data_IF_835290716550
#
_entry.id   IF_835290716550
#
_cell.length_a   1.000
_cell.length_b   1.000
_cell.length_c   1.000
_cell.angle_alpha   90.00
_cell.angle_beta   90.00
_cell.angle_gamma   90.00
#
_symmetry.space_group_name_H-M   'P 1'
#
loop_
_entity.id
_entity.type
_entity.pdbx_description
1 polymer ?
#
# COMPACT_ATOMS: atom_id res chain seq x y z
N UNK A 1 -8.67 1.94 34.30
CA UNK A 1 -7.73 0.87 33.68
C UNK A 1 -7.90 0.66 32.30
N UNK A 2 -7.26 1.02 31.56
CA UNK A 2 -7.44 1.13 29.81
C UNK A 2 -7.05 -0.21 29.48
N UNK A 3 -7.83 -0.88 29.22
CA UNK A 3 -8.04 -2.36 28.99
C UNK A 3 -7.66 -2.07 27.24
N UNK A 4 -6.29 -2.49 26.55
CA UNK A 4 -5.43 -2.16 25.89
C UNK A 4 -6.37 -3.04 24.42
N UNK A 5 -6.86 -2.08 23.41
CA UNK A 5 -7.37 -2.60 22.26
C UNK A 5 -6.34 -3.87 21.25
N UNK A 6 -6.34 -5.02 21.37
CA UNK A 6 -5.75 -5.89 21.51
C UNK A 6 -5.55 -5.68 19.60
N UNK A 7 -4.22 -5.78 19.23
CA UNK A 7 -3.93 -5.96 17.65
C UNK A 7 -4.95 -6.85 16.93
N UNK A 8 -5.58 -6.44 16.30
CA UNK A 8 -6.19 -7.32 14.76
C UNK A 8 -5.37 -7.67 14.30
N UNK A 9 -4.67 -8.99 14.64
CA UNK A 9 -3.70 -9.77 13.66
C UNK A 9 -5.10 -9.46 12.52
N UNK A 10 -4.11 -8.73 11.20
CA UNK A 10 -5.49 -8.92 9.98
C UNK A 10 -5.00 -10.24 9.33
N UNK A 11 -6.53 -10.78 8.78
CA UNK A 11 -6.28 -11.83 8.53
C UNK A 11 -5.60 -12.18 7.22
N UNK A 12 -4.92 -13.12 7.04
CA UNK A 12 -3.78 -13.32 5.61
C UNK A 12 -4.18 -13.19 4.53
N UNK A 13 -4.62 -11.47 4.27
CA UNK A 13 -5.51 -11.17 2.59
C UNK A 13 -4.70 -12.35 1.53
N UNK A 14 -6.02 -12.90 0.78
CA UNK A 14 -5.30 -13.56 -0.12
C UNK A 14 -4.57 -12.86 -1.44
N UNK A 15 -3.44 -13.13 -2.24
CA UNK A 15 -2.64 -12.54 -3.29
C UNK A 15 -3.25 -12.68 -4.46
N UNK A 16 -3.71 -14.25 -4.25
CA UNK A 16 -4.91 -14.76 -5.50
C UNK A 16 -6.19 -13.87 -5.75
N UNK A 17 -6.48 -14.15 -6.63
CA UNK A 17 -8.14 -13.66 -7.39
C UNK A 17 -9.22 -13.90 -6.17
N UNK A 18 -10.16 -12.76 -5.71
CA UNK A 18 -11.22 -13.28 -4.83
C UNK A 18 -12.41 -13.95 -5.56
N UNK A 19 -12.07 -13.48 -7.19
CA UNK A 19 -13.52 -14.16 -7.87
C UNK A 19 -12.81 -14.87 -8.64
N UNK A 20 -13.40 -16.43 -8.89
CA UNK A 20 -12.59 -16.73 -10.16
C UNK A 20 -13.56 -16.05 -11.73
N UNK A 21 -12.56 -16.27 -13.05
CA UNK A 21 -12.86 -15.16 -14.12
C UNK A 21 -14.03 -16.31 -14.88
N UNK A 22 -14.40 -16.78 -14.43
CA UNK A 22 -15.65 -17.66 -15.23
C UNK A 22 -16.92 -17.88 -14.04
N UNK A 23 -17.01 -16.75 -13.23
CA UNK A 23 -18.37 -16.14 -12.12
C UNK A 23 -18.64 -14.90 -12.65
N UNK A 24 -19.05 -13.97 -13.38
CA UNK A 24 -20.10 -13.20 -14.11
C UNK A 24 -20.87 -12.44 -12.78
N UNK A 25 -21.72 -13.37 -12.10
CA UNK A 25 -22.47 -12.79 -11.34
C UNK A 25 -21.59 -12.74 -9.87
N UNK A 26 -20.52 -13.47 -9.73
CA UNK A 26 -19.62 -12.69 -8.12
C UNK A 26 -19.10 -12.14 -8.33
N UNK A 27 -18.50 -11.82 -9.56
CA UNK A 27 -17.97 -10.03 -9.31
C UNK A 27 -18.70 -8.89 -9.84
N UNK A 28 -20.22 -9.22 -10.12
CA UNK A 28 -21.27 -8.39 -10.35
C UNK A 28 -21.71 -7.92 -8.63
N UNK A 29 -21.81 -8.87 -7.84
CA UNK A 29 -21.95 -9.11 -6.55
C UNK A 29 -21.04 -8.17 -5.68
N UNK A 30 -19.38 -8.54 -6.01
CA UNK A 30 -18.38 -7.94 -5.82
C UNK A 30 -18.51 -6.31 -5.93
N UNK A 31 -18.61 -5.96 -7.01
CA UNK A 31 -18.69 -4.56 -7.00
C UNK A 31 -19.58 -4.09 -6.59
N UNK A 32 -20.69 -4.34 -6.45
CA UNK A 32 -21.82 -3.83 -5.58
C UNK A 32 -21.59 -3.75 -4.12
N UNK A 33 -20.73 -4.75 -3.84
CA UNK A 33 -20.42 -4.84 -2.14
C UNK A 33 -19.21 -3.54 -2.28
N UNK A 34 -18.15 -3.73 -3.23
CA UNK A 34 -17.24 -2.61 -3.05
C UNK A 34 -17.85 -0.92 -2.88
N UNK A 35 -19.05 -0.80 -4.00
CA UNK A 35 -19.48 0.42 -4.25
C UNK A 35 -20.37 1.04 -2.72
N UNK A 36 -21.13 0.25 -2.08
CA UNK A 36 -21.74 -0.27 -1.15
C UNK A 36 -21.07 0.26 0.06
N UNK A 37 -19.41 -0.01 0.24
CA UNK A 37 -18.81 0.37 1.36
C UNK A 37 -17.97 1.70 1.17
N UNK A 38 -18.03 2.12 -0.33
CA UNK A 38 -17.36 3.43 -0.64
C UNK A 38 -18.45 4.55 0.22
N UNK A 39 -19.60 4.17 -0.19
CA UNK A 39 -20.59 5.48 0.10
C UNK A 39 -20.86 5.82 1.46
N UNK A 40 -20.81 4.58 2.52
CA UNK A 40 -21.18 5.23 3.97
C UNK A 40 -19.64 5.74 4.52
N UNK A 41 -18.28 5.17 3.72
CA UNK A 41 -16.93 5.37 4.13
C UNK A 41 -17.23 7.46 3.59
N UNK A 42 -17.84 7.62 2.61
CA UNK A 42 -17.36 9.26 2.18
C UNK A 42 -18.45 9.84 3.02
N UNK A 43 -19.50 9.04 3.13
CA UNK A 43 -20.66 10.13 4.03
C UNK A 43 -20.00 10.52 5.42
N UNK A 44 -19.16 9.12 6.05
CA UNK A 44 -18.63 9.10 7.19
C UNK A 44 -17.63 10.69 7.05
N UNK A 45 -16.88 10.03 6.24
CA UNK A 45 -15.38 11.29 6.15
C UNK A 45 -16.29 12.68 5.94
N UNK A 46 -17.00 13.02 5.48
CA UNK A 46 -17.90 14.19 5.22
C UNK A 46 -17.25 14.88 4.20
N UNK A 47 -18.03 15.99 3.15
CA UNK A 47 -17.55 16.24 2.33
C UNK A 47 -15.97 17.02 2.00
N UNK A 48 -15.54 18.04 3.33
CA UNK A 48 -14.54 18.39 3.21
C UNK A 48 -12.96 17.69 3.22
N UNK A 49 -13.23 16.77 4.41
CA UNK A 49 -12.53 15.68 4.29
C UNK A 49 -12.14 14.75 3.29
N UNK A 50 -12.96 14.32 2.79
CA UNK A 50 -12.72 13.97 1.14
C UNK A 50 -12.34 14.54 0.01
N UNK A 51 -12.52 15.68 0.36
CA UNK A 51 -11.50 16.91 -0.81
C UNK A 51 -10.33 16.60 -0.50
N UNK A 52 -10.11 17.13 0.62
CA UNK A 52 -8.82 16.71 1.47
C UNK A 52 -8.13 15.42 1.76
N UNK A 53 -8.87 14.84 1.34
CA UNK A 53 -8.27 13.36 1.09
C UNK A 53 -7.19 13.55 -0.31
N UNK A 54 -6.08 13.50 -0.39
CA UNK A 54 -5.26 14.05 -1.51
C UNK A 54 -4.80 12.83 -1.63
N UNK A 55 -5.24 12.13 -3.16
CA UNK A 55 -4.41 10.78 -3.79
C UNK A 55 -3.32 11.09 -4.35
N UNK A 56 -2.75 12.40 -4.46
CA UNK A 56 -1.16 12.54 -4.58
C UNK A 56 -0.30 11.90 -4.04
N UNK A 57 -0.79 11.71 -2.35
CA UNK A 57 -0.27 11.30 -1.20
C UNK A 57 0.58 9.55 -1.69
N UNK A 58 -0.65 9.11 -2.35
CA UNK A 58 -0.33 7.66 -2.97
C UNK A 58 0.72 7.79 -3.91
N UNK A 59 0.47 8.43 -4.75
CA UNK A 59 1.30 8.27 -5.85
C UNK A 59 2.68 8.40 -5.39
N UNK A 60 3.27 9.55 -4.73
CA UNK A 60 4.58 9.60 -3.97
C UNK A 60 5.04 8.37 -3.31
N UNK A 61 4.33 8.07 -2.42
CA UNK A 61 4.89 6.37 -1.87
C UNK A 61 4.77 5.30 -2.86
N UNK A 62 4.33 5.26 -4.07
CA UNK A 62 4.18 3.77 -4.79
C UNK A 62 5.84 4.30 -5.43
N UNK A 63 5.71 5.83 -6.13
CA UNK A 63 6.77 5.54 -6.58
C UNK A 63 8.15 5.82 -5.90
N UNK A 64 8.42 6.02 -4.63
CA UNK A 64 9.26 5.75 -3.90
C UNK A 64 9.73 4.24 -3.82
N UNK A 65 8.39 3.39 -3.42
CA UNK A 65 8.56 2.01 -3.32
C UNK A 65 8.92 1.54 -4.59
N UNK A 66 8.61 1.93 -5.57
CA UNK A 66 9.25 1.55 -7.01
C UNK A 66 10.61 1.94 -7.12
N UNK A 67 11.24 2.78 -7.43
CA UNK A 67 12.08 3.87 -7.25
C UNK A 67 13.51 2.99 -6.38
N UNK A 68 13.23 2.81 -5.57
CA UNK A 68 13.83 2.09 -4.56
C UNK A 68 13.95 0.70 -3.99
N UNK A 69 13.27 0.07 -4.69
CA UNK A 69 12.63 -1.50 -4.86
C UNK A 69 11.95 -1.73 -3.46
N UNK A 70 11.74 -0.92 -2.50
CA UNK A 70 11.84 -0.98 -1.02
C UNK A 70 10.63 -2.02 -0.89
N UNK A 71 9.28 -2.85 -1.74
CA UNK A 71 8.80 -4.30 -1.57
C UNK A 71 9.84 -5.28 -1.55
N UNK A 72 10.21 -5.13 -2.94
CA UNK A 72 11.51 -6.16 -2.95
C UNK A 72 13.01 -6.34 -1.69
N UNK A 73 13.12 -5.66 -1.14
CA UNK A 73 14.34 -4.91 -0.23
C UNK A 73 13.71 -5.85 1.13
N UNK A 74 12.28 -6.41 1.34
CA UNK A 74 11.68 -7.19 2.58
C UNK A 74 11.66 -8.59 2.57
N UNK A 75 12.21 -9.53 2.77
CA UNK A 75 11.82 -11.11 2.36
C UNK A 75 10.77 -11.34 2.74
N UNK A 76 10.02 -12.21 2.20
CA UNK A 76 9.00 -12.97 2.36
C UNK A 76 8.05 -13.64 3.69
N UNK A 77 7.15 -12.98 4.04
CA UNK A 77 7.17 -14.13 5.66
C UNK A 77 8.38 -13.56 6.53
N UNK A 78 9.36 -12.80 6.52
CA UNK A 78 10.37 -11.90 7.47
C UNK A 78 9.64 -10.50 7.90
N UNK A 79 10.77 -10.17 9.07
CA UNK A 79 10.15 -8.72 9.71
C UNK A 79 11.57 -8.32 9.91
N UNK A 80 11.70 -6.47 9.36
CA UNK A 80 13.08 -6.35 9.05
C UNK A 80 13.18 -4.89 9.26
N UNK A 81 14.46 -4.68 10.11
CA UNK A 81 14.82 -2.98 11.04
C UNK A 81 14.59 -1.94 9.66
N UNK A 82 14.07 -0.42 9.78
CA UNK A 82 14.27 0.40 9.03
C UNK A 82 16.19 0.63 8.81
N UNK A 83 16.96 0.24 9.56
CA UNK A 83 18.03 0.38 9.32
C UNK A 83 18.99 -0.80 7.99
N UNK A 84 18.12 -2.48 8.59
CA UNK A 84 18.55 -3.16 7.30
C UNK A 84 17.61 -2.80 5.99
N UNK A 85 16.52 -2.47 5.69
CA UNK A 85 15.43 -1.85 4.53
C UNK A 85 16.90 -0.77 3.97
N UNK A 86 16.77 -0.05 4.71
CA UNK A 86 17.82 1.31 4.49
C UNK A 86 19.59 0.72 3.50
N UNK A 87 19.84 0.12 4.34
CA UNK A 87 21.38 -0.84 3.84
C UNK A 87 21.20 -1.53 2.60
N UNK A 88 19.91 -2.27 2.53
CA UNK A 88 19.12 -2.85 1.07
C UNK A 88 19.40 -1.73 -0.09
N UNK A 89 18.22 -0.88 0.32
CA UNK A 89 17.72 0.19 -1.01
C UNK A 89 18.95 0.98 -1.04
N UNK A 90 19.70 1.52 -0.71
CA UNK A 90 20.97 2.41 -1.08
C UNK A 90 20.20 3.53 -0.23
N UNK A 91 20.02 3.37 0.53
CA UNK A 91 18.98 5.11 0.82
C UNK A 91 19.28 5.66 1.96
N UNK A 92 19.13 6.65 3.05
CA UNK A 92 19.00 6.71 3.81
C UNK A 92 17.83 6.85 5.23
N UNK A 93 18.57 6.06 6.32
CA UNK A 93 17.25 5.36 6.86
C UNK A 93 16.28 6.40 7.44
N UNK A 94 16.33 7.72 7.73
CA UNK A 94 15.50 8.66 7.63
C UNK A 94 14.81 8.58 6.97
N UNK A 95 15.38 8.81 5.57
CA UNK A 95 13.99 8.31 4.13
C UNK A 95 13.12 7.64 3.54
N UNK A 96 14.11 6.67 4.24
CA UNK A 96 13.22 4.89 4.44
C UNK A 96 12.25 4.71 5.28
N UNK A 97 12.54 6.08 6.53
CA UNK A 97 11.13 6.18 7.85
C UNK A 97 10.46 6.57 7.28
N UNK A 98 10.75 8.01 6.76
CA UNK A 98 9.08 8.75 6.09
C UNK A 98 8.68 7.89 4.92
N UNK A 99 9.18 7.10 3.95
CA UNK A 99 8.42 6.69 2.82
C UNK A 99 7.39 5.51 3.55
N UNK A 100 7.87 4.69 4.71
CA UNK A 100 7.67 3.63 5.08
C UNK A 100 6.35 4.00 6.42
N UNK A 101 6.43 5.13 6.56
CA UNK A 101 5.11 5.64 7.74
C UNK A 101 4.26 5.99 6.91
N UNK A 102 4.20 6.70 5.76
CA UNK A 102 3.53 7.08 4.82
C UNK A 102 3.05 6.09 4.18
N UNK A 103 3.43 5.04 3.41
CA UNK A 103 3.01 3.63 3.19
C UNK A 103 2.28 2.96 4.22
N UNK A 104 2.11 3.16 5.31
CA UNK A 104 1.65 2.35 6.25
C UNK A 104 -0.10 3.37 6.63
N UNK A 105 0.20 4.80 6.37
CA UNK A 105 -1.48 5.20 6.02
C UNK A 105 -2.22 4.60 5.10
N UNK A 106 -1.38 4.10 4.02
CA UNK A 106 -1.73 3.61 3.09
C UNK A 106 -2.17 2.35 3.09
N UNK A 107 -1.78 1.10 3.92
CA UNK A 107 -1.99 -0.23 4.10
C UNK A 107 -1.24 -0.82 3.46
N UNK A 108 0.10 -0.54 2.74
CA UNK A 108 0.51 -1.09 2.02
C UNK A 108 1.68 -1.86 2.51
N UNK A 109 2.25 -1.52 4.35
CA UNK A 109 3.31 -2.56 5.02
C UNK A 109 2.15 -2.03 6.24
N UNK A 110 2.95 -2.97 7.18
CA UNK A 110 2.55 -2.61 8.26
C UNK A 110 4.09 -3.04 9.65
N UNK A 111 3.68 -2.47 10.79
CA UNK A 111 5.07 -2.27 12.12
C UNK A 111 4.32 -3.19 13.07
N UNK A 112 5.08 -4.59 12.79
CA UNK A 112 4.23 -5.20 13.90
C UNK A 112 4.69 -4.89 15.42
N UNK A 113 6.20 -4.53 15.47
CA UNK A 113 6.92 -3.93 16.65
C UNK A 113 7.36 -2.33 16.05
N UNK A 114 7.25 -1.52 17.13
CA UNK A 114 7.95 -0.31 16.81
C UNK A 114 9.49 -0.20 16.18
N UNK A 115 9.47 0.03 15.04
CA UNK A 115 11.41 0.13 13.84
C UNK A 115 10.92 -1.19 13.41
N UNK A 116 9.89 -2.25 13.51
CA UNK A 116 10.30 -3.30 12.72
C UNK A 116 9.14 -3.52 11.69
N UNK A 117 9.24 -3.80 10.38
CA UNK A 117 8.38 -4.06 9.34
C UNK A 117 8.09 -5.53 8.53
N UNK A 118 6.95 -5.02 8.37
CA UNK A 118 6.24 -6.69 7.77
C UNK A 118 5.81 -6.38 6.40
N UNK A 119 5.15 -6.91 5.86
CA UNK A 119 4.16 -7.16 4.13
C UNK A 119 3.26 -7.31 4.85
N UNK A 120 1.97 -6.41 4.06
CA UNK A 120 0.66 -7.02 4.11
C UNK A 120 0.56 -7.34 2.70
N UNK A 121 -0.44 -7.68 2.27
CA UNK A 121 -0.52 -8.67 1.22
C UNK A 121 -0.56 -7.78 0.14
N UNK A 122 -0.90 -6.17 0.36
CA UNK A 122 -0.66 -5.64 -1.18
C UNK A 122 0.75 -5.14 -1.47
N UNK A 123 1.43 -5.05 -0.68
CA UNK A 123 3.19 -4.74 -0.77
C UNK A 123 3.91 -6.15 -0.69
N UNK A 124 3.08 -7.45 -0.47
CA UNK A 124 3.34 -8.87 -0.54
C UNK A 124 3.69 -8.87 -2.44
N UNK A 125 2.20 -8.55 -3.27
CA UNK A 125 1.70 -8.82 -4.23
C UNK A 125 2.82 -7.79 -5.28
N UNK A 126 3.55 -6.96 -4.84
CA UNK A 126 4.43 -5.93 -5.45
C UNK A 126 5.95 -6.53 -5.54
N UNK A 127 5.90 -7.44 -4.31
CA UNK A 127 7.20 -7.81 -4.21
C UNK A 127 7.26 -9.78 -4.78
N UNK A 128 6.39 -10.21 -5.23
CA UNK A 128 6.15 -11.31 -5.57
C UNK A 128 5.81 -11.33 -6.99
N UNK A 129 5.10 -10.48 -7.65
CA UNK A 129 4.68 -10.24 -9.33
C UNK A 129 5.74 -9.10 -9.79
N UNK A 130 5.99 -9.70 -10.98
CA UNK A 130 7.06 -8.89 -11.77
C UNK A 130 5.66 -7.68 -12.50
N UNK A 131 5.05 -8.42 -13.17
CA UNK A 131 3.91 -7.23 -13.66
C UNK A 131 3.64 -6.00 -12.90
N UNK A 132 3.10 -6.70 -11.58
CA UNK A 132 2.37 -5.23 -10.78
C UNK A 132 3.63 -4.86 -9.73
N UNK A 133 5.11 -5.27 -9.75
CA UNK A 133 6.25 -4.51 -9.64
C UNK A 133 6.26 -3.15 -10.57
N UNK A 134 6.08 -3.73 -12.41
CA UNK A 134 6.38 -3.00 -13.17
C UNK A 134 5.53 -1.78 -13.62
N UNK A 135 4.09 -2.40 -12.92
CA UNK A 135 3.13 -1.32 -13.22
C UNK A 135 2.99 -0.49 -12.16
N UNK A 136 3.55 -0.85 -11.13
CA UNK A 136 3.94 0.57 -9.87
C UNK A 136 5.35 1.44 -10.16
N UNK A 137 6.41 1.30 -10.96
CA UNK A 137 7.00 2.08 -11.56
C UNK A 137 7.07 2.62 -12.65
N UNK A 138 6.29 2.14 -14.05
CA UNK A 138 5.97 2.91 -14.71
C UNK A 138 4.83 4.01 -14.69
N UNK A 139 3.76 3.65 -13.75
CA UNK A 139 2.37 4.04 -13.36
C UNK A 139 2.92 5.49 -11.98
N UNK A 140 4.04 5.13 -11.66
CA UNK A 140 4.53 6.05 -10.60
C UNK A 140 5.30 7.10 -11.32
N UNK A 141 6.10 7.01 -12.15
CA UNK A 141 6.92 7.66 -13.16
C UNK A 141 6.74 8.50 -14.02
N UNK A 142 5.57 7.92 -14.85
CA UNK A 142 5.51 8.68 -16.27
C UNK A 142 3.91 8.90 -16.19
N UNK A 143 2.98 8.98 -15.15
CA UNK A 143 1.75 10.07 -15.08
C UNK A 143 2.21 11.02 -14.41
N UNK A 144 3.51 11.21 -13.66
CA UNK A 144 3.78 12.34 -12.67
C UNK A 144 4.52 13.41 -13.64
N UNK A 145 5.20 12.52 -14.44
CA UNK A 145 6.25 13.75 -15.26
C UNK A 145 5.31 13.78 -16.41
N UNK A 146 4.20 13.43 -17.25
CA UNK A 146 3.29 13.75 -18.31
C UNK A 146 2.25 15.15 -17.27
N UNK A 147 1.77 14.54 -15.78
CA UNK A 147 0.92 16.17 -15.53
C UNK A 147 1.82 16.91 -15.21
N UNK A 148 3.04 16.96 -14.86
CA UNK A 148 3.87 18.40 -14.74
C UNK A 148 4.63 18.80 -15.94
N UNK A 149 4.59 18.40 -17.15
CA UNK A 149 5.23 18.62 -18.59
C UNK A 149 4.03 19.50 -19.32
N UNK A 150 3.12 19.21 -19.72
CA UNK A 150 1.98 20.72 -20.05
C UNK A 150 1.60 21.75 -19.23
N UNK A 151 2.77 22.76 -19.34
CA UNK A 151 2.87 24.13 -18.36
C UNK A 151 3.28 25.12 -19.04
#
# INVERSE_FOLDING_TARGET
MTKGMKSHTSPRSPTEPLVPSDAPELEAARSELIDATLMPHDLILGPKEYLMKFTHDWLISMQAIGRFNIAKSIPIHEEVSYADIAKRCGVNELDVRRILRHAMTLRLFKEPERGIFAHTATSRMIAEDQQMADWVATTSDELWQAATHDS
#
